data_IF_142808372218
#
_entry.id   IF_142808372218
#
_cell.length_a   1.000
_cell.length_b   1.000
_cell.length_c   1.000
_cell.angle_alpha   90.00
_cell.angle_beta   90.00
_cell.angle_gamma   90.00
#
_symmetry.space_group_name_H-M   'P 1'
#
loop_
_entity.id
_entity.type
_entity.pdbx_description
1 polymer ?
#
# COMPACT_ATOMS: atom_id res chain seq x y z
N UNK A 1 4.27 -24.26 -16.89
CA UNK A 1 2.80 -23.26 -16.93
C UNK A 1 2.57 -22.51 -17.58
N UNK A 2 1.35 -22.38 -17.93
CA UNK A 2 0.33 -21.04 -18.67
C UNK A 2 1.49 -19.89 -18.15
N UNK A 3 1.67 -19.23 -19.22
CA UNK A 3 1.75 -17.60 -18.58
C UNK A 3 0.85 -16.92 -18.87
N UNK A 4 0.14 -16.61 -17.20
CA UNK A 4 -1.27 -15.85 -17.58
C UNK A 4 -0.97 -14.30 -17.75
N UNK A 5 -1.75 -13.53 -18.54
CA UNK A 5 -1.42 -12.44 -18.72
C UNK A 5 -2.33 -11.78 -17.63
N UNK A 6 -1.06 -10.59 -17.64
CA UNK A 6 -1.23 -9.96 -16.57
C UNK A 6 -2.62 -9.32 -16.66
N UNK A 7 -3.60 -9.06 -15.61
CA UNK A 7 -4.74 -8.30 -15.13
C UNK A 7 -4.63 -6.99 -15.16
N UNK A 8 -4.17 -5.82 -16.52
CA UNK A 8 -3.45 -4.67 -15.96
C UNK A 8 -4.53 -3.11 -16.57
N UNK A 9 -4.45 -2.16 -15.93
CA UNK A 9 -4.71 -1.32 -16.19
C UNK A 9 -3.63 -0.33 -17.04
N UNK A 10 -3.97 0.69 -18.11
CA UNK A 10 -3.05 1.01 -18.78
C UNK A 10 -3.70 2.32 -19.68
N UNK A 11 -2.74 3.77 -19.65
CA UNK A 11 -3.45 4.65 -20.09
C UNK A 11 -2.14 5.24 -20.55
N UNK A 12 -1.81 5.65 -21.87
CA UNK A 12 -0.92 5.59 -22.82
C UNK A 12 -0.96 7.33 -22.64
N UNK A 13 0.53 7.68 -22.70
CA UNK A 13 0.47 9.53 -22.32
C UNK A 13 1.54 9.68 -23.53
N UNK A 14 2.11 10.86 -22.98
CA UNK A 14 3.26 11.50 -24.42
C UNK A 14 4.40 10.59 -24.13
N UNK A 15 4.93 10.45 -25.78
CA UNK A 15 6.44 9.88 -25.83
C UNK A 15 7.29 10.60 -24.80
N UNK A 16 7.30 12.51 -24.64
CA UNK A 16 8.21 12.73 -23.94
C UNK A 16 8.00 13.13 -22.67
N UNK A 17 7.03 11.93 -22.02
CA UNK A 17 6.84 12.34 -20.68
C UNK A 17 7.42 10.75 -20.13
N UNK A 18 7.67 10.38 -19.00
CA UNK A 18 8.21 9.39 -17.87
C UNK A 18 7.47 8.53 -17.78
N UNK A 19 6.62 7.00 -18.05
CA UNK A 19 5.68 6.19 -17.24
C UNK A 19 5.68 5.81 -15.99
N UNK A 20 4.65 5.90 -15.25
CA UNK A 20 4.42 5.44 -14.08
C UNK A 20 3.91 4.51 -13.96
N UNK A 21 4.54 3.75 -13.05
CA UNK A 21 4.04 2.05 -12.29
C UNK A 21 3.48 2.07 -10.87
N UNK A 22 2.33 1.74 -11.25
CA UNK A 22 1.61 2.34 -9.49
C UNK A 22 1.40 0.55 -8.98
N UNK A 23 2.49 0.47 -7.83
CA UNK A 23 1.83 -0.69 -7.25
C UNK A 23 1.27 -0.89 -6.16
N UNK A 24 -0.39 -1.82 -6.31
CA UNK A 24 -0.74 -1.45 -4.87
C UNK A 24 -0.37 -2.69 -3.66
N UNK A 25 -1.27 -2.24 -2.49
CA UNK A 25 -0.75 -2.97 -1.46
C UNK A 25 -1.27 -4.15 -1.08
N UNK A 26 -0.86 -5.11 -0.14
CA UNK A 26 -1.20 -6.63 0.32
C UNK A 26 -2.85 -6.42 0.13
N UNK A 27 -3.22 -7.22 -0.27
CA UNK A 27 -4.82 -7.98 -0.36
C UNK A 27 -5.68 -6.76 -1.04
N UNK A 28 -5.03 -6.08 -1.77
CA UNK A 28 -5.57 -5.17 -3.18
C UNK A 28 -5.50 -5.46 -4.32
N UNK A 29 -6.36 -4.58 -4.95
CA UNK A 29 -5.78 -5.10 -6.48
C UNK A 29 -6.05 -3.75 -7.74
N UNK A 30 -5.63 -3.82 -8.73
CA UNK A 30 -5.80 -2.95 -9.87
C UNK A 30 -6.92 -1.06 -9.23
N UNK A 31 -7.54 -1.85 -8.89
CA UNK A 31 -8.77 -0.78 -8.68
C UNK A 31 -8.70 0.06 -7.45
N UNK A 32 -7.47 -0.28 -6.48
CA UNK A 32 -6.92 0.80 -5.79
C UNK A 32 -6.84 2.36 -6.41
N UNK A 33 -6.09 1.80 -7.75
CA UNK A 33 -5.49 2.83 -8.11
C UNK A 33 -6.45 3.16 -9.68
N UNK A 34 -6.81 2.75 -10.41
CA UNK A 34 -7.41 2.84 -11.39
C UNK A 34 -9.31 3.18 -11.44
N UNK A 35 -9.92 2.31 -10.66
CA UNK A 35 -11.18 2.47 -9.80
C UNK A 35 -11.70 2.25 -8.63
N UNK A 36 -10.69 3.30 -7.76
CA UNK A 36 -11.22 3.27 -6.15
C UNK A 36 -12.25 2.71 -5.96
N UNK A 37 -13.35 3.29 -6.40
CA UNK A 37 -14.96 3.07 -5.78
C UNK A 37 -14.99 1.69 -5.68
N UNK A 38 -14.51 0.89 -6.54
CA UNK A 38 -14.47 -0.68 -7.03
C UNK A 38 -13.50 -1.31 -6.09
N UNK A 39 -12.46 -0.78 -5.44
CA UNK A 39 -11.50 -1.43 -4.67
C UNK A 39 -12.19 -1.97 -3.42
N UNK A 40 -11.64 -3.23 -3.31
CA UNK A 40 -11.62 -3.94 -1.67
C UNK A 40 -9.85 -4.31 -1.01
N UNK A 41 -10.06 -3.66 -0.33
CA UNK A 41 -9.11 -4.27 1.30
C UNK A 41 -9.09 -5.03 1.83
N UNK A 42 -7.80 -5.89 2.38
CA UNK A 42 -7.54 -6.97 3.74
C UNK A 42 -8.17 -8.23 2.93
N UNK A 43 -7.81 -8.49 1.48
CA UNK A 43 -7.98 -9.42 1.06
C UNK A 43 -9.37 -9.95 0.05
N UNK A 44 -10.02 -8.69 0.37
CA UNK A 44 -11.31 -8.46 -0.73
C UNK A 44 -12.29 -8.11 0.34
N UNK A 45 -11.92 -8.29 1.93
CA UNK A 45 -13.17 -8.50 3.06
C UNK A 45 -14.43 -7.10 2.53
N UNK A 46 -13.65 -6.09 3.18
CA UNK A 46 -13.94 -4.32 2.62
C UNK A 46 -13.86 -3.26 1.53
N UNK A 47 -14.92 -2.57 1.32
CA UNK A 47 -14.54 -1.68 0.04
C UNK A 47 -13.77 -0.60 0.97
N UNK A 48 -12.84 -0.46 -0.27
CA UNK A 48 -11.69 0.60 0.24
C UNK A 48 -12.45 1.55 0.67
N UNK A 49 -13.90 2.46 0.74
CA UNK A 49 -14.12 3.57 0.71
C UNK A 49 -14.93 3.43 2.44
N UNK A 50 -15.40 2.56 2.86
CA UNK A 50 -15.04 2.22 4.33
C UNK A 50 -13.72 2.85 5.15
N UNK A 51 -12.96 3.01 4.20
CA UNK A 51 -11.47 3.53 5.31
C UNK A 51 -11.22 4.73 4.76
N UNK A 52 -12.35 5.28 4.00
CA UNK A 52 -11.91 6.58 3.41
C UNK A 52 -13.32 7.72 3.88
N UNK A 53 -13.69 7.52 5.51
CA UNK A 53 -14.72 7.99 5.31
C UNK A 53 -14.28 9.64 5.42
N UNK A 54 -15.14 10.47 4.94
CA UNK A 54 -14.55 12.55 5.05
C UNK A 54 -14.09 12.49 3.09
N UNK A 55 -13.72 11.66 2.72
CA UNK A 55 -13.02 11.83 1.25
C UNK A 55 -14.89 11.64 0.21
N UNK A 56 -14.91 13.08 -0.12
CA UNK A 56 -15.77 13.08 -1.05
C UNK A 56 -15.82 12.35 -2.74
N UNK A 57 -14.07 12.76 -3.06
CA UNK A 57 -13.82 12.54 -4.22
C UNK A 57 -12.70 11.21 -4.12
N UNK A 58 -13.20 10.16 -4.94
CA UNK A 58 -11.88 8.86 -5.24
C UNK A 58 -11.11 9.02 -6.12
N UNK A 59 -10.68 9.95 -6.28
CA UNK A 59 -9.18 10.36 -7.40
C UNK A 59 -8.02 9.97 -6.77
N UNK A 60 -7.05 9.57 -7.40
CA UNK A 60 -5.94 8.53 -7.22
C UNK A 60 -4.92 9.49 -8.44
N UNK A 61 -3.57 9.06 -7.72
CA UNK A 61 -2.23 9.10 -8.78
C UNK A 61 -2.21 8.89 -10.53
N UNK A 62 -3.02 7.42 -10.42
CA UNK A 62 -3.48 6.78 -11.76
C UNK A 62 -4.07 8.23 -12.37
N UNK A 63 -5.08 9.12 -11.93
CA UNK A 63 -6.27 9.97 -12.92
C UNK A 63 -5.31 11.14 -12.86
N UNK A 64 -4.43 11.72 -11.76
CA UNK A 64 -4.08 13.04 -11.95
C UNK A 64 -2.80 12.84 -13.05
N UNK A 65 -1.86 11.66 -12.89
CA UNK A 65 -0.58 11.75 -13.61
C UNK A 65 -1.11 11.20 -15.06
N UNK A 66 -2.13 10.41 -15.38
CA UNK A 66 -2.88 10.02 -16.33
C UNK A 66 -3.26 11.18 -17.64
N UNK A 67 -3.96 12.24 -16.57
CA UNK A 67 -4.73 13.80 -16.94
C UNK A 67 -3.41 14.59 -17.38
N UNK A 68 -2.02 14.53 -16.87
CA UNK A 68 -0.98 15.17 -17.30
C UNK A 68 -0.26 14.70 -18.19
N UNK A 69 -0.50 13.68 -18.66
CA UNK A 69 0.01 13.18 -20.01
C UNK A 69 1.32 11.93 -19.68
N UNK A 70 1.03 11.51 -18.53
CA UNK A 70 1.75 10.37 -18.13
C UNK A 70 1.48 9.08 -18.66
N UNK A 71 2.42 8.42 -19.39
CA UNK A 71 1.77 6.80 -19.14
C UNK A 71 2.03 6.06 -18.06
N UNK A 72 0.43 5.65 -17.85
CA UNK A 72 0.09 5.05 -16.37
C UNK A 72 -0.12 3.36 -16.09
N UNK A 73 1.06 2.85 -15.76
CA UNK A 73 0.44 1.30 -15.56
C UNK A 73 0.05 0.84 -14.46
N UNK A 74 -0.76 -0.16 -13.95
CA UNK A 74 -1.31 -1.07 -12.76
C UNK A 74 -1.67 -2.13 -12.94
N UNK A 75 -1.74 -3.20 -11.96
CA UNK A 75 -2.22 -4.74 -12.43
C UNK A 75 -2.51 -5.49 -11.20
N UNK A 76 -3.30 -6.59 -11.51
CA UNK A 76 -3.87 -7.18 -10.27
C UNK A 76 -2.96 -8.19 -10.22
N UNK A 77 -2.12 -8.15 -8.70
CA UNK A 77 -1.25 -9.01 -8.49
C UNK A 77 -1.93 -10.81 -8.45
N UNK A 78 -1.74 -11.48 -9.32
CA UNK A 78 -2.56 -12.41 -9.03
C UNK A 78 -1.97 -13.48 -7.47
N UNK A 79 -1.60 -12.85 -6.52
CA UNK A 79 -1.48 -13.42 -5.22
C UNK A 79 -1.18 -12.17 -4.42
N UNK A 80 -2.54 -11.60 -4.12
CA UNK A 80 -2.07 -10.05 -3.12
C UNK A 80 -1.77 -10.48 -2.13
N UNK A 81 -2.12 -11.38 -1.42
CA UNK A 81 -1.52 -12.39 -0.19
C UNK A 81 -0.65 -13.25 0.12
N UNK A 82 0.12 -13.54 -1.10
CA UNK A 82 1.40 -13.93 -1.17
C UNK A 82 2.65 -13.65 -0.89
N UNK A 83 3.23 -14.84 -1.27
CA UNK A 83 5.08 -14.04 -1.14
C UNK A 83 5.13 -12.62 -2.30
N UNK A 84 6.26 -11.71 -1.37
CA UNK A 84 6.21 -10.81 -2.24
C UNK A 84 7.02 -10.88 -3.15
N UNK A 85 7.98 -11.71 -3.19
CA UNK A 85 8.75 -12.33 -4.65
C UNK A 85 7.81 -12.50 -5.96
N UNK A 86 6.62 -13.16 -5.78
CA UNK A 86 5.77 -13.13 -6.94
C UNK A 86 5.13 -12.01 -7.61
N UNK A 87 5.12 -10.56 -6.76
CA UNK A 87 4.63 -9.78 -7.19
C UNK A 87 5.75 -8.74 -7.45
N UNK A 88 6.93 -9.31 -7.54
CA UNK A 88 8.32 -8.74 -7.94
C UNK A 88 8.55 -9.28 -9.72
N UNK A 89 7.86 -10.89 -9.76
CA UNK A 89 7.88 -10.93 -11.01
C UNK A 89 6.89 -10.66 -11.81
N UNK A 90 5.58 -10.36 -11.32
CA UNK A 90 5.03 -9.43 -11.67
C UNK A 90 4.89 -7.96 -12.09
N UNK A 91 6.16 -7.34 -11.15
CA UNK A 91 5.80 -6.10 -11.53
C UNK A 91 7.58 -5.81 -12.91
N UNK A 92 8.13 -6.53 -12.74
CA UNK A 92 8.93 -7.18 -13.96
C UNK A 92 8.05 -7.45 -15.37
N UNK A 93 7.16 -8.19 -15.62
CA UNK A 93 6.42 -8.41 -16.73
C UNK A 93 5.50 -6.64 -17.01
N UNK A 94 5.14 -6.41 -15.87
CA UNK A 94 4.64 -4.93 -15.70
C UNK A 94 5.80 -3.84 -17.01
N UNK A 95 6.48 -3.72 -16.20
CA UNK A 95 7.63 -3.07 -16.83
C UNK A 95 8.17 -3.15 -18.57
N UNK A 96 8.13 -4.81 -18.87
CA UNK A 96 8.10 -5.54 -20.47
C UNK A 96 7.04 -4.77 -20.68
N UNK A 97 5.94 -4.62 -20.42
CA UNK A 97 4.80 -4.18 -21.46
C UNK A 97 5.16 -2.47 -22.27
N UNK A 98 5.90 -1.89 -21.27
CA UNK A 98 6.24 -0.17 -21.09
C UNK A 98 7.66 -0.25 -22.19
N UNK A 99 8.21 -1.67 -22.29
CA UNK A 99 9.39 -1.14 -23.45
C UNK A 99 8.58 -1.03 -24.76
N UNK A 100 7.23 -1.40 -25.20
CA UNK A 100 6.65 -1.15 -26.36
C UNK A 100 6.20 0.26 -26.73
N UNK A 101 6.06 1.21 -25.20
CA UNK A 101 5.63 2.20 -25.39
C UNK A 101 6.56 3.19 -25.00
N UNK A 102 6.78 4.17 -26.13
CA UNK A 102 7.61 4.85 -25.96
C UNK A 102 7.59 6.18 -24.40
N UNK A 103 8.35 6.63 -24.13
CA UNK A 103 8.51 7.15 -23.22
C UNK A 103 10.41 7.80 -22.25
N UNK A 104 10.34 8.21 -21.50
CA UNK A 104 10.96 9.35 -20.66
C UNK A 104 11.82 8.73 -19.74
N UNK A 105 11.69 7.46 -19.36
CA UNK A 105 11.93 6.38 -18.30
C UNK A 105 10.92 6.12 -17.11
N UNK A 106 11.11 5.29 -16.08
CA UNK A 106 10.22 4.96 -15.00
C UNK A 106 10.53 5.81 -13.90
N UNK A 107 9.11 6.23 -13.74
CA UNK A 107 8.82 6.08 -11.79
C UNK A 107 8.04 5.17 -11.18
N UNK A 108 8.69 4.56 -10.14
CA UNK A 108 7.80 3.49 -9.41
C UNK A 108 6.91 3.90 -8.16
N UNK A 109 6.16 3.89 -8.49
CA UNK A 109 5.36 4.55 -7.14
C UNK A 109 4.34 3.19 -6.29
N UNK A 110 4.71 3.28 -5.07
CA UNK A 110 4.17 1.95 -4.41
C UNK A 110 3.19 2.29 -2.82
N UNK A 111 2.43 1.64 -2.40
CA UNK A 111 1.39 1.94 -1.74
C UNK A 111 1.94 0.26 -0.82
N UNK A 112 1.87 1.20 1.01
CA UNK A 112 2.06 -0.02 1.20
C UNK A 112 3.02 -1.14 1.01
N UNK A 113 2.62 -2.52 1.14
CA UNK A 113 4.17 -3.58 0.25
C UNK A 113 4.17 -3.04 -0.83
N UNK A 114 3.32 -2.56 -1.75
CA UNK A 114 3.63 -2.30 -3.25
C UNK A 114 5.17 -1.46 -3.37
N UNK A 115 5.22 -0.50 -2.15
CA UNK A 115 7.16 0.00 -1.96
C UNK A 115 8.00 -1.08 -1.32
N UNK A 116 7.49 -1.92 -1.30
CA UNK A 116 8.66 -3.08 -1.00
C UNK A 116 8.45 -4.32 -1.73
N UNK A 117 7.61 -4.37 -2.72
CA UNK A 117 7.93 -4.69 -3.85
C UNK A 117 9.08 -3.72 -5.08
N UNK A 118 8.53 -2.52 -5.05
CA UNK A 118 9.72 -1.93 -5.82
C UNK A 118 11.47 -2.04 -5.02
N UNK A 119 11.42 -1.76 -4.40
CA UNK A 119 12.32 -1.88 -3.22
C UNK A 119 12.93 -3.39 -3.50
N UNK A 120 12.30 -4.13 -3.73
CA UNK A 120 12.76 -6.05 -3.70
C UNK A 120 13.44 -5.85 -5.01
N UNK A 121 12.41 -5.45 -6.09
CA UNK A 121 13.26 -5.19 -7.71
C UNK A 121 14.14 -4.74 -7.51
N UNK A 122 14.57 -3.58 -7.14
CA UNK A 122 15.96 -2.96 -7.51
C UNK A 122 17.11 -3.53 -6.90
N UNK A 123 16.85 -5.00 -6.06
CA UNK A 123 18.06 -5.44 -5.06
C UNK A 123 18.51 -6.16 -6.76
N UNK A 124 18.06 -6.23 -7.74
CA UNK A 124 18.29 -7.31 -8.97
C UNK A 124 18.80 -6.19 -9.93
N UNK A 125 19.74 -6.30 -10.46
CA UNK A 125 20.69 -5.28 -10.97
C UNK A 125 20.03 -5.37 -12.57
N UNK A 126 19.56 -6.67 -12.95
CA UNK A 126 18.99 -7.17 -14.06
C UNK A 126 17.22 -6.84 -14.41
N UNK A 127 16.81 -5.88 -13.13
CA UNK A 127 15.65 -5.85 -12.59
C UNK A 127 15.06 -5.04 -14.11
N UNK A 128 15.52 -3.86 -14.14
CA UNK A 128 15.47 -3.07 -15.82
C UNK A 128 15.72 -3.70 -16.81
N UNK A 129 15.10 -3.43 -18.51
CA UNK A 129 15.28 -3.68 -19.49
C UNK A 129 16.41 -3.19 -19.99
N UNK A 130 17.06 -3.67 -20.82
CA UNK A 130 18.36 -2.94 -21.46
C UNK A 130 18.39 -1.35 -22.22
N UNK A 131 19.08 -0.63 -21.23
CA UNK A 131 18.57 1.27 -21.60
C UNK A 131 17.51 1.86 -21.10
N UNK A 132 16.76 0.86 -20.37
CA UNK A 132 15.55 1.68 -19.16
C UNK A 132 16.49 2.13 -18.09
N UNK A 133 15.52 3.44 -17.90
CA UNK A 133 16.20 4.56 -17.24
C UNK A 133 15.01 4.93 -16.38
N UNK A 134 15.64 4.25 -14.31
CA UNK A 134 14.99 4.65 -13.85
C UNK A 134 14.89 6.28 -13.08
N UNK A 135 13.85 6.61 -13.07
CA UNK A 135 13.92 8.33 -12.80
C UNK A 135 13.88 8.24 -10.96
N UNK A 136 12.61 7.96 -10.49
CA UNK A 136 12.10 8.17 -9.07
C UNK A 136 11.78 6.43 -8.37
N UNK A 137 11.86 6.83 -7.47
CA UNK A 137 11.32 5.34 -6.21
C UNK A 137 10.16 6.71 -5.24
N UNK A 138 8.49 6.12 -5.71
CA UNK A 138 8.05 6.88 -4.51
C UNK A 138 7.44 6.04 -3.56
N UNK A 139 7.40 6.19 -1.91
CA UNK A 139 6.72 4.91 -1.43
C UNK A 139 5.55 5.36 -0.27
N UNK A 140 4.24 5.36 -0.68
CA UNK A 140 3.40 5.82 0.15
C UNK A 140 2.76 4.78 0.90
N UNK A 141 2.87 5.28 2.81
CA UNK A 141 2.69 4.78 3.45
C UNK A 141 3.31 3.05 3.91
N UNK A 142 4.61 2.62 3.45
CA UNK A 142 5.13 1.41 3.10
C UNK A 142 6.18 1.12 4.27
N UNK A 143 5.65 -0.12 4.79
CA UNK A 143 6.41 -0.67 6.44
C UNK A 143 8.06 -0.88 5.82
N UNK A 144 8.80 -0.13 5.50
CA UNK A 144 10.45 -0.56 5.44
C UNK A 144 10.93 -1.16 6.48
N UNK A 145 10.47 -0.53 7.59
CA UNK A 145 10.95 -1.20 9.08
C UNK A 145 9.97 -2.64 9.56
N UNK A 146 8.72 -2.77 8.95
CA UNK A 146 7.85 -3.57 9.16
C UNK A 146 6.94 -3.20 10.24
N UNK A 147 5.63 -3.82 9.91
CA UNK A 147 4.56 -3.12 10.95
C UNK A 147 4.00 -4.35 12.04
N UNK A 148 4.01 -4.28 13.38
CA UNK A 148 3.37 -4.88 14.13
C UNK A 148 2.01 -5.34 14.30
N UNK A 149 1.34 -4.95 13.12
CA UNK A 149 0.18 -5.22 13.61
C UNK A 149 -0.25 -6.44 13.08
N UNK A 150 0.44 -7.56 12.90
CA UNK A 150 0.11 -9.25 12.70
C UNK A 150 0.24 -9.63 14.04
N UNK A 151 1.22 -9.33 14.94
CA UNK A 151 1.04 -9.47 16.42
C UNK A 151 -0.35 -9.08 17.10
N UNK A 152 -0.41 -7.77 16.83
CA UNK A 152 -1.62 -7.36 17.38
C UNK A 152 -3.01 -7.79 17.29
N UNK A 153 -2.82 -8.44 15.85
CA UNK A 153 -4.23 -9.19 15.26
C UNK A 153 -4.25 -10.57 16.34
N UNK A 154 -3.34 -11.02 16.48
CA UNK A 154 -3.11 -12.39 16.93
C UNK A 154 -3.90 -12.07 19.17
N UNK A 155 -3.55 -10.98 19.09
CA UNK A 155 -3.65 -10.74 20.60
C UNK A 155 -5.43 -10.44 20.62
N UNK A 156 -5.75 -9.50 19.58
CA UNK A 156 -7.41 -9.52 18.94
C UNK A 156 -8.23 -10.65 19.12
N UNK A 157 -7.38 -11.56 18.76
CA UNK A 157 -7.80 -12.81 18.58
C UNK A 157 -8.65 -13.49 20.07
N UNK A 158 -7.92 -13.25 21.11
CA UNK A 158 -8.24 -13.67 22.44
C UNK A 158 -9.39 -12.65 22.78
N UNK A 159 -9.43 -11.44 22.67
CA UNK A 159 -10.76 -10.80 22.88
C UNK A 159 -12.24 -10.80 21.96
N UNK A 160 -11.59 -11.39 20.92
CA UNK A 160 -13.25 -11.95 20.14
C UNK A 160 -13.63 -12.94 20.96
N UNK A 161 -13.11 -13.86 21.40
CA UNK A 161 -13.54 -14.91 22.46
C UNK A 161 -14.77 -14.42 23.46
N UNK A 162 -14.13 -13.25 23.60
CA UNK A 162 -14.71 -12.67 24.79
C UNK A 162 -16.15 -11.90 24.54
N UNK A 163 -15.64 -11.39 23.73
CA UNK A 163 -17.08 -10.43 22.65
C UNK A 163 -18.13 -11.10 22.02
N UNK A 164 -17.79 -12.66 21.86
CA UNK A 164 -18.67 -13.42 21.10
C UNK A 164 -19.74 -13.97 22.58
N UNK A 165 -19.52 -13.79 23.51
CA UNK A 165 -20.27 -14.43 24.88
C UNK A 165 -21.19 -13.59 24.73
N UNK A 166 -21.19 -12.40 24.21
CA UNK A 166 -22.31 -11.10 24.13
C UNK A 166 -23.16 -10.79 23.26
N UNK A 167 -22.51 -11.50 22.22
CA UNK A 167 -23.86 -11.72 21.32
C UNK A 167 -24.88 -12.72 21.11
N UNK A 168 -26.36 -12.18 21.62
CA UNK A 168 -27.10 -13.11 22.06
C UNK A 168 -27.70 -13.72 20.03
N UNK A 169 -27.91 -12.82 19.22
CA UNK A 169 -28.34 -13.43 17.75
C UNK A 169 -27.33 -14.07 17.12
N UNK A 170 -27.88 -15.86 16.69
CA UNK A 170 -27.24 -16.23 16.26
C UNK A 170 -26.76 -16.24 15.19
N UNK A 171 -27.83 -15.10 13.91
CA UNK A 171 -26.91 -15.20 12.68
C UNK A 171 -26.35 -13.99 12.96
N UNK A 172 -25.93 -12.36 13.37
CA UNK A 172 -25.32 -11.71 13.55
C UNK A 172 -23.93 -12.90 14.13
N UNK A 173 -24.10 -13.57 15.41
CA UNK A 173 -23.20 -14.47 15.67
C UNK A 173 -21.75 -14.83 14.38
N UNK A 174 -22.96 -15.60 14.10
CA UNK A 174 -22.43 -16.41 12.38
C UNK A 174 -21.68 -15.56 11.31
N UNK A 175 -22.22 -14.25 11.04
CA UNK A 175 -21.40 -13.15 10.23
C UNK A 175 -19.98 -12.55 11.14
N UNK A 176 -20.45 -12.18 12.33
CA UNK A 176 -19.22 -11.85 12.86
C UNK A 176 -17.90 -12.72 13.03
N UNK A 177 -18.55 -13.87 13.48
CA UNK A 177 -17.23 -15.17 13.24
C UNK A 177 -16.89 -15.67 12.04
N UNK A 178 -17.27 -15.18 10.74
CA UNK A 178 -17.00 -15.58 9.51
C UNK A 178 -16.30 -14.52 8.96
N UNK A 179 -16.61 -12.75 9.37
CA UNK A 179 -15.86 -11.68 9.26
C UNK A 179 -13.97 -12.16 10.17
N UNK A 180 -14.55 -12.31 11.15
CA UNK A 180 -13.17 -11.82 12.49
C UNK A 180 -12.29 -13.33 11.66
N UNK A 181 -12.77 -15.08 10.99
CA UNK A 181 -12.32 -15.57 10.44
C UNK A 181 -11.20 -15.25 9.14
N UNK A 182 -12.24 -14.69 8.65
CA UNK A 182 -10.99 -14.03 7.21
C UNK A 182 -10.17 -13.12 7.39
N UNK A 183 -10.65 -12.27 8.39
CA UNK A 183 -9.66 -11.27 8.55
C UNK A 183 -8.42 -11.95 9.16
N UNK A 184 -8.46 -13.30 9.92
CA UNK A 184 -7.36 -13.29 10.85
C UNK A 184 -6.71 -14.52 9.69
N UNK A 185 -7.48 -15.05 8.51
CA UNK A 185 -6.99 -16.04 7.45
C UNK A 185 -6.23 -15.00 6.46
N UNK A 186 -6.42 -13.82 6.52
CA UNK A 186 -5.41 -12.95 5.95
C UNK A 186 -4.37 -11.79 6.52
N UNK A 187 -3.97 -11.75 8.00
CA UNK A 187 -3.64 -11.49 8.57
C UNK A 187 -2.20 -12.63 8.93
N UNK A 188 -2.59 -13.75 8.64
CA UNK A 188 -1.86 -15.20 8.86
C UNK A 188 -1.19 -15.70 7.40
N UNK A 189 -1.61 -14.86 6.59
CA UNK A 189 -0.98 -14.79 5.07
C UNK A 189 0.29 -14.58 5.16
N UNK A 190 1.11 -14.90 4.73
CA UNK A 190 2.45 -15.00 3.65
C UNK A 190 2.88 -14.03 3.30
N UNK A 191 1.96 -13.13 2.70
CA UNK A 191 2.55 -11.72 2.42
C UNK A 191 2.30 -10.68 3.39
N UNK A 192 1.38 -11.04 4.58
CA UNK A 192 1.18 -10.54 5.68
C UNK A 192 2.08 -10.13 6.57
N UNK A 193 2.86 -12.11 7.05
CA UNK A 193 3.82 -12.10 7.97
C UNK A 193 5.63 -11.61 7.33
N UNK A 194 4.96 -11.48 5.71
CA UNK A 194 6.76 -10.73 5.68
C UNK A 194 6.75 -9.59 6.11
N UNK A 195 5.42 -8.61 5.92
CA UNK A 195 5.78 -7.61 6.61
C UNK A 195 6.01 -7.05 8.20
N UNK A 196 6.36 -8.22 8.73
CA UNK A 196 6.65 -7.87 10.00
C UNK A 196 8.32 -7.55 10.72
N UNK A 197 8.16 -6.81 11.39
CA UNK A 197 9.75 -6.39 12.23
C UNK A 197 10.99 -7.33 12.00
N UNK A 198 11.52 -7.61 11.45
CA UNK A 198 12.72 -8.08 11.41
C UNK A 198 12.63 -10.36 10.76
N UNK A 199 11.43 -9.32 9.33
CA UNK A 199 11.50 -10.40 9.44
C UNK A 199 12.49 -11.01 8.07
N UNK A 200 12.60 -12.56 7.85
CA UNK A 200 14.16 -12.95 6.80
C UNK A 200 13.51 -11.62 4.99
N UNK A 201 11.76 -11.42 4.83
CA UNK A 201 12.27 -10.74 4.21
C UNK A 201 12.46 -9.33 4.03
N UNK A 202 12.20 -8.51 5.13
CA UNK A 202 12.72 -7.17 5.28
C UNK A 202 14.74 -7.36 5.44
N UNK A 203 14.84 -8.30 5.91
CA UNK A 203 16.52 -8.00 6.21
C UNK A 203 17.28 -8.52 4.94
N UNK A 204 16.29 -9.37 3.74
CA UNK A 204 16.59 -9.31 2.80
C UNK A 204 17.02 -8.24 1.85
N UNK A 205 16.10 -6.96 2.06
CA UNK A 205 15.83 -5.54 1.22
C UNK A 205 17.22 -4.91 1.18
N UNK A 206 17.17 -4.43 -0.07
CA UNK A 206 18.41 -3.29 -0.13
C UNK A 206 18.65 -2.05 1.16
N UNK A 207 19.90 -1.60 1.64
CA UNK A 207 20.06 -1.11 3.10
C UNK A 207 19.54 0.05 3.01
N UNK A 208 19.53 0.50 1.78
CA UNK A 208 18.83 2.14 1.56
C UNK A 208 18.46 2.13 -0.12
N UNK A 209 17.59 3.36 -0.65
CA UNK A 209 16.81 3.37 -1.43
C UNK A 209 18.30 3.81 -2.60
N UNK A 210 18.25 3.53 -4.17
CA UNK A 210 19.43 3.60 -4.94
C UNK A 210 19.66 5.21 -4.96
N UNK A 211 21.23 5.75 -5.02
CA UNK A 211 21.70 7.24 -4.48
C UNK A 211 21.19 8.15 -5.90
N UNK A 212 21.17 7.27 -7.15
CA UNK A 212 21.48 7.80 -8.45
C UNK A 212 19.70 8.21 -8.93
N UNK A 213 18.91 8.35 -8.23
CA UNK A 213 17.57 7.98 -8.64
C UNK A 213 16.99 9.52 -7.22
N UNK A 214 15.89 10.03 -7.57
CA UNK A 214 15.15 10.58 -6.57
C UNK A 214 14.16 9.80 -5.92
N UNK A 215 13.80 9.66 -4.85
CA UNK A 215 13.87 8.70 -3.67
C UNK A 215 12.62 9.52 -2.64
N UNK A 216 11.24 9.52 -3.03
CA UNK A 216 10.66 9.84 -1.91
C UNK A 216 9.63 8.98 -1.02
N UNK A 217 9.58 9.23 0.58
CA UNK A 217 8.69 8.30 1.14
C UNK A 217 7.76 9.16 2.00
N UNK A 218 6.57 8.68 1.86
CA UNK A 218 5.32 9.25 2.46
C UNK A 218 4.62 8.26 3.45
N UNK A 219 4.34 9.08 5.19
CA UNK A 219 4.03 8.43 6.04
C UNK A 219 2.50 9.03 6.08
N UNK A 220 1.94 8.08 6.77
CA UNK A 220 0.40 8.81 7.32
C UNK A 220 0.62 8.72 8.93
N UNK A 221 -0.20 10.10 9.40
CA UNK A 221 -0.18 9.99 10.89
C UNK A 221 -1.51 9.96 11.56
N UNK A 222 -2.98 9.55 10.80
CA UNK A 222 -4.28 9.04 11.31
C UNK A 222 -4.54 7.99 11.41
N UNK A 223 -4.15 7.45 12.82
CA UNK A 223 -4.53 6.08 12.76
C UNK A 223 -6.31 5.20 12.48
N UNK A 224 -6.82 6.36 12.39
CA UNK A 224 -8.74 5.94 11.87
C UNK A 224 -8.98 5.34 10.65
N UNK A 225 -8.67 3.59 10.71
CA UNK A 225 -8.99 3.17 9.84
C UNK A 225 -10.60 2.91 9.13
N UNK A 226 -11.20 2.49 10.35
CA UNK A 226 -12.80 2.75 9.45
C UNK A 226 -13.57 3.30 10.61
N UNK A 227 -14.26 4.14 10.05
CA UNK A 227 -15.55 4.61 10.62
C UNK A 227 -16.63 4.01 9.89
N UNK A 228 -17.23 3.17 10.19
CA UNK A 228 -18.75 2.44 10.60
C UNK A 228 -19.70 3.01 11.41
N UNK A 229 -20.68 4.08 11.16
CA UNK A 229 -21.61 4.38 11.98
C UNK A 229 -22.44 4.02 12.30
N UNK A 230 -22.24 3.63 14.12
CA UNK A 230 -23.36 3.00 14.50
C UNK A 230 -22.60 1.94 15.51
N UNK A 231 -21.37 1.32 14.71
CA UNK A 231 -20.80 -0.02 15.11
C UNK A 231 -19.36 -0.08 15.62
N UNK A 232 -18.23 0.82 15.20
CA UNK A 232 -16.63 0.69 15.03
C UNK A 232 -16.31 1.46 14.74
N UNK A 233 -15.58 2.55 15.56
CA UNK A 233 -14.15 3.34 15.05
C UNK A 233 -13.08 2.49 15.00
N UNK A 234 -12.38 1.88 14.41
CA UNK A 234 -11.29 0.98 14.80
C UNK A 234 -9.76 2.35 14.64
N UNK A 235 -9.03 2.63 15.26
CA UNK A 235 -8.92 2.12 16.37
C UNK A 235 -9.27 2.55 17.40
N UNK A 236 -10.26 3.49 17.60
CA UNK A 236 -10.78 4.43 18.74
C UNK A 236 -11.47 3.42 19.83
N UNK A 237 -12.25 2.77 19.19
CA UNK A 237 -12.78 1.59 19.92
C UNK A 237 -11.49 0.73 21.71
N UNK A 238 -10.63 1.27 20.39
CA UNK A 238 -9.31 0.07 21.28
C UNK A 238 -9.04 0.79 22.58
N UNK A 239 -8.58 1.73 22.08
CA UNK A 239 -7.86 3.12 23.10
C UNK A 239 -9.08 3.46 24.13
N UNK A 240 -9.97 2.34 24.46
CA UNK A 240 -11.58 2.76 25.67
C UNK A 240 -11.04 1.66 26.34
N UNK A 241 -10.44 0.61 25.34
CA UNK A 241 -10.29 -0.73 26.39
C UNK A 241 -8.83 -1.12 26.31
N UNK A 242 -7.90 -0.41 26.11
CA UNK A 242 -6.80 -0.59 26.01
C UNK A 242 -5.62 0.97 26.55
N UNK A 243 -5.24 0.97 27.03
CA UNK A 243 -4.43 2.20 27.70
C UNK A 243 -3.51 2.29 26.58
N UNK A 244 -3.43 3.47 25.94
CA UNK A 244 -2.88 3.73 24.99
C UNK A 244 -1.23 3.96 25.44
N UNK A 245 -0.07 3.78 26.20
CA UNK A 245 0.98 3.21 26.17
C UNK A 245 1.22 2.00 26.13
N UNK A 246 -0.08 1.09 25.98
CA UNK A 246 0.05 -0.09 25.07
C UNK A 246 -0.36 -0.60 23.94
N UNK A 247 -0.36 0.26 23.03
CA UNK A 247 -0.62 0.63 22.12
C UNK A 247 0.05 0.62 20.81
N UNK A 248 0.29 0.02 19.62
CA UNK A 248 1.79 0.04 18.25
C UNK A 248 1.84 1.54 18.03
N UNK A 249 2.58 1.92 17.88
CA UNK A 249 3.04 3.50 17.06
C UNK A 249 1.95 3.60 15.90
N UNK A 250 1.50 2.48 15.08
CA UNK A 250 0.26 2.55 14.16
C UNK A 250 -0.57 2.87 14.25
N UNK A 251 -1.37 2.31 15.42
CA UNK A 251 -2.05 2.48 16.05
C UNK A 251 -2.56 4.27 17.41
N UNK A 252 -1.28 4.89 16.98
CA UNK A 252 -1.06 6.01 17.70
C UNK A 252 -1.20 7.03 17.22
N UNK A 253 -2.27 8.06 17.50
CA UNK A 253 -2.60 9.54 17.27
C UNK A 253 -1.00 10.19 17.01
N UNK A 254 -1.08 10.87 15.90
CA UNK A 254 0.10 11.38 15.29
C UNK A 254 1.64 10.00 14.73
N UNK A 255 1.92 9.11 15.20
CA UNK A 255 2.56 8.59 14.89
C UNK A 255 2.30 7.10 13.34
N UNK A 256 1.38 6.81 13.65
CA UNK A 256 1.02 5.83 12.22
C UNK A 256 0.05 6.44 11.82
N UNK A 257 -0.58 5.38 10.37
CA UNK A 257 -1.65 5.71 9.97
C UNK A 257 -2.75 4.39 10.12
N UNK A 258 -3.06 3.95 11.29
CA UNK A 258 -3.59 2.45 11.31
C UNK A 258 -2.58 1.38 11.16
N UNK A 259 -1.87 0.81 9.98
CA UNK A 259 -1.30 -0.13 9.70
C UNK A 259 -0.13 0.07 9.66
N UNK A 260 0.73 1.10 9.63
CA UNK A 260 2.32 1.24 9.51
C UNK A 260 2.29 2.80 10.03
N UNK A 261 3.45 2.37 11.15
CA UNK A 261 3.93 4.22 11.78
C UNK A 261 4.29 4.58 11.02
N UNK A 262 4.41 6.07 11.38
CA UNK A 262 5.32 7.23 10.53
C UNK A 262 7.11 6.79 10.20
N UNK A 263 7.24 6.52 11.34
CA UNK A 263 8.53 5.93 11.39
C UNK A 263 9.08 4.79 10.48
N UNK A 264 8.27 3.55 10.20
CA UNK A 264 8.65 2.58 9.39
C UNK A 264 8.20 2.56 8.02
N UNK A 265 7.30 4.00 7.88
CA UNK A 265 7.03 4.24 6.42
C UNK A 265 8.40 5.05 5.97
N UNK A 266 9.39 5.90 6.57
CA UNK A 266 10.58 5.98 6.19
C UNK A 266 11.70 5.18 5.06
N UNK A 267 12.06 5.34 3.99
CA UNK A 267 12.48 4.56 3.28
C UNK A 267 13.92 5.24 3.81
N UNK A 268 14.65 4.22 3.94
CA UNK A 268 16.11 4.30 4.06
C UNK A 268 16.95 4.91 3.02
N UNK A 269 17.73 5.65 2.61
CA UNK A 269 18.26 6.67 2.12
C UNK A 269 17.53 7.52 0.99
N UNK A 270 16.11 7.56 1.63
CA UNK A 270 15.66 8.17 0.54
C UNK A 270 15.87 10.00 0.61
N UNK A 271 15.94 10.59 -0.48
CA UNK A 271 16.25 11.88 -0.53
C UNK A 271 15.14 13.23 -0.07
N UNK A 272 13.60 12.49 0.19
CA UNK A 272 12.71 12.89 0.89
C UNK A 272 11.81 12.54 1.68
N UNK A 273 11.42 12.87 2.87
CA UNK A 273 10.43 11.93 3.81
C UNK A 273 9.50 13.06 4.33
N UNK A 274 8.19 12.88 3.75
CA UNK A 274 7.22 13.67 4.38
C UNK A 274 6.20 12.43 5.57
N UNK A 275 5.51 13.40 6.47
CA UNK A 275 4.25 13.04 6.77
C UNK A 275 3.06 13.72 7.00
N UNK A 276 1.85 13.01 6.21
CA UNK A 276 0.69 13.54 6.34
C UNK A 276 -0.28 13.20 7.02
N UNK A 277 -1.25 14.27 7.87
CA UNK A 277 -2.25 13.30 8.51
C UNK A 277 -3.34 12.72 8.12
N UNK A 278 -3.27 11.72 7.54
CA UNK A 278 -3.90 10.93 6.71
C UNK A 278 -3.90 9.10 7.01
N UNK A 279 -5.20 8.40 7.05
CA UNK A 279 -4.51 7.42 7.40
C UNK A 279 -4.34 6.26 6.30
N UNK A 280 -3.60 4.68 6.38
CA UNK A 280 -3.52 4.44 5.89
C UNK A 280 -3.62 4.07 4.08
N UNK A 281 -5.06 4.15 3.88
CA UNK A 281 -5.81 3.99 2.55
C UNK A 281 -5.76 5.49 2.05
N UNK A 282 -6.04 5.99 2.62
CA UNK A 282 -6.07 7.67 2.54
C UNK A 282 -5.08 8.45 1.69
N UNK A 283 -3.98 7.90 2.26
CA UNK A 283 -2.69 8.18 1.43
C UNK A 283 -2.33 8.25 0.02
N UNK A 284 -3.50 7.58 -0.45
CA UNK A 284 -3.38 7.02 -1.85
C UNK A 284 -4.24 8.26 -2.47
N UNK A 285 -5.34 8.48 -1.96
CA UNK A 285 -6.47 9.87 -2.16
C UNK A 285 -6.63 10.71 -2.26
N UNK A 286 -5.93 11.15 -1.00
CA UNK A 286 -5.56 12.71 -0.51
C UNK A 286 -4.57 13.92 -1.44
N UNK A 287 -5.83 14.87 -1.77
CA UNK A 287 -5.70 15.64 -2.72
C UNK A 287 -4.30 16.20 -2.13
N UNK A 288 -3.96 16.46 -1.12
CA UNK A 288 -2.15 17.83 -0.50
C UNK A 288 -1.38 16.43 -0.55
N UNK A 289 -1.45 15.21 -0.89
CA UNK A 289 -0.32 14.80 -1.30
C UNK A 289 -0.54 13.73 -2.48
N UNK A 290 -1.51 14.00 -3.13
CA UNK A 290 -1.56 13.69 -4.56
C UNK A 290 -1.01 14.84 -5.08
N UNK A 291 -1.02 15.88 -4.95
CA UNK A 291 -0.50 16.95 -5.64
C UNK A 291 1.31 17.54 -5.45
N UNK A 292 1.11 17.38 -3.97
CA UNK A 292 2.66 17.15 -3.54
C UNK A 292 3.83 15.66 -4.37
N UNK A 293 3.16 14.83 -4.81
CA UNK A 293 3.68 13.60 -5.97
C UNK A 293 4.03 13.87 -7.07
N UNK A 294 2.80 14.68 -7.46
CA UNK A 294 2.62 14.90 -9.41
C UNK A 294 4.29 16.13 -9.05
N UNK A 295 3.50 17.33 -7.73
CA UNK A 295 4.93 18.34 -8.38
C UNK A 295 6.49 17.74 -8.28
N UNK A 296 6.51 16.91 -7.60
CA UNK A 296 7.71 16.56 -7.12
C UNK A 296 8.32 15.28 -8.50
N UNK A 297 7.27 14.52 -8.87
CA UNK A 297 7.69 14.21 -10.42
C UNK A 297 7.62 14.96 -11.50
N UNK A 298 7.39 15.85 -11.50
CA UNK A 298 7.56 17.53 -12.50
C UNK A 298 8.73 17.85 -12.41
N UNK A 299 9.18 17.85 -10.99
CA UNK A 299 10.24 18.74 -10.90
C UNK A 299 11.55 17.96 -10.97
N UNK A 300 11.81 16.48 -10.77
CA UNK A 300 12.49 16.34 -10.72
C UNK A 300 13.28 14.71 -12.14
N UNK A 301 11.54 14.30 -12.31
CA UNK A 301 11.59 13.70 -13.06
C UNK A 301 11.62 13.84 -15.24
N UNK A 302 11.26 14.92 -15.03
CA UNK A 302 11.14 16.55 -16.12
C UNK A 302 12.26 16.67 -16.57
N UNK A 303 12.48 17.04 -17.98
CA UNK A 303 13.76 17.64 -18.24
C UNK A 303 13.82 18.66 -17.85
#
# INVERSE_FOLDING_TARGET
>A
MAEHALDIALEHGSPDMPACVLIHGVGMNKHMWAEPEEARVMGGLFPLSVMLSGYDEMRTLYHDLSAEGFTVITWSQARPVGPTRLSVEELRRAVGVLERIPHKGLVLIGHSRGGLVARAALADSGFLPAGEKLLALITLSSPHAGSELSRWAEHASRLTSLLNERIDDPGKKRSVLGTFKSLMDFVESRGVKELLPGSEFLRSLPPAAPSDIYSLSIGGTNPALLSLPGILSFPTSFETVFPARLLPDEMTEGKGDGLVSARSARLPGAVEHLDYHVNHAAVAVDRHVREMVLHRIKKHCMP
#
